data_IF_479863368495
#
_entry.id   IF_479863368495
#
_cell.length_a   1.000
_cell.length_b   1.000
_cell.length_c   1.000
_cell.angle_alpha   90.00
_cell.angle_beta   90.00
_cell.angle_gamma   90.00
#
_symmetry.space_group_name_H-M   'P 1'
#
loop_
_entity.id
_entity.type
_entity.pdbx_description
1 polymer ?
#
# COMPACT_ATOMS: atom_id res chain seq x y z
N UNK A 1 34.20 2.68 1.51
CA UNK A 1 32.95 1.81 2.06
C UNK A 1 31.72 2.59 1.83
N UNK A 2 30.86 1.98 0.86
CA UNK A 2 29.64 3.26 0.14
C UNK A 2 28.42 2.52 1.38
N UNK A 3 27.99 3.85 2.79
CA UNK A 3 27.49 3.40 3.15
C UNK A 3 26.09 3.17 2.59
N UNK A 4 25.37 1.85 2.41
CA UNK A 4 24.35 1.14 1.75
C UNK A 4 23.18 2.35 2.64
N UNK A 5 22.87 3.62 2.78
CA UNK A 5 21.79 4.02 3.38
C UNK A 5 20.59 2.90 3.42
N UNK A 6 20.28 2.50 4.24
CA UNK A 6 18.82 1.75 4.21
C UNK A 6 17.80 2.06 3.33
N UNK A 7 17.60 1.18 2.31
CA UNK A 7 16.69 1.46 1.39
C UNK A 7 15.05 1.67 2.48
N UNK A 8 14.76 3.00 3.02
CA UNK A 8 14.03 3.49 3.76
C UNK A 8 12.31 3.10 2.89
N UNK A 9 12.17 1.91 2.97
CA UNK A 9 11.13 1.02 2.12
C UNK A 9 10.40 2.43 1.12
N UNK A 10 10.19 1.67 -0.03
CA UNK A 10 10.25 2.59 -0.84
C UNK A 10 8.78 1.87 -1.06
N UNK A 11 7.49 2.20 -0.69
CA UNK A 11 6.03 1.95 -0.64
C UNK A 11 5.40 2.88 -1.73
N UNK A 12 6.03 2.69 -3.17
CA UNK A 12 4.90 3.69 -3.94
C UNK A 12 3.73 3.35 -3.53
N UNK A 13 3.07 4.80 -3.01
CA UNK A 13 1.53 5.08 -2.80
C UNK A 13 0.51 5.08 -4.21
N UNK A 14 0.50 5.04 -5.35
CA UNK A 14 -0.39 5.34 -6.17
C UNK A 14 -2.14 5.28 -5.93
N UNK A 15 -2.71 6.36 -5.52
CA UNK A 15 -4.40 6.20 -5.48
C UNK A 15 -5.11 6.05 -7.04
N UNK A 16 -5.45 4.91 -6.84
CA UNK A 16 -6.81 5.18 -8.04
C UNK A 16 -7.02 6.19 -8.72
N UNK A 17 -7.47 6.40 -9.76
CA UNK A 17 -8.50 7.56 -10.19
C UNK A 17 -9.48 7.01 -10.82
N UNK A 18 -9.52 5.74 -11.52
CA UNK A 18 -10.25 5.30 -11.86
C UNK A 18 -10.69 3.67 -11.19
N UNK A 19 -11.90 3.06 -11.76
CA UNK A 19 -11.99 1.55 -10.80
C UNK A 19 -10.62 0.65 -11.23
N UNK A 20 -10.63 0.71 -12.61
CA UNK A 20 -10.13 -0.14 -13.35
C UNK A 20 -7.83 0.36 -13.00
N UNK A 21 -7.79 1.14 -12.51
CA UNK A 21 -6.40 1.54 -12.46
C UNK A 21 -5.72 0.59 -12.04
N UNK A 22 -5.16 0.05 -12.71
CA UNK A 22 -4.13 -1.43 -12.54
C UNK A 22 -2.89 -0.88 -11.63
N UNK A 23 -2.15 0.26 -11.66
CA UNK A 23 -0.81 0.42 -11.11
C UNK A 23 -1.15 0.41 -9.58
N UNK A 24 -2.46 1.44 -9.57
CA UNK A 24 -3.18 1.48 -8.00
C UNK A 24 -3.34 0.42 -7.36
N UNK A 25 -3.98 -0.29 -8.72
CA UNK A 25 -4.29 -1.95 -7.68
C UNK A 25 -3.09 -2.75 -7.71
N UNK A 26 -1.98 -2.71 -8.60
CA UNK A 26 -0.75 -3.88 -8.28
C UNK A 26 0.17 -3.16 -7.31
N UNK A 27 -0.02 -1.64 -6.74
CA UNK A 27 0.42 -1.12 -5.52
C UNK A 27 -0.38 -1.58 -3.92
N UNK A 28 -1.88 -1.82 -4.01
CA UNK A 28 -2.40 -2.13 -3.27
C UNK A 28 -2.22 -3.58 -2.64
N UNK A 29 -2.37 -3.72 -3.56
CA UNK A 29 -1.86 -6.00 -3.75
C UNK A 29 -0.56 -5.75 -3.09
N UNK A 30 0.26 -5.01 -3.66
CA UNK A 30 1.79 -5.50 -2.71
C UNK A 30 1.53 -5.08 -1.38
N UNK A 31 1.20 -3.18 -1.48
CA UNK A 31 1.13 -3.15 0.18
C UNK A 31 0.53 -3.78 1.16
N UNK A 32 -0.56 -4.78 1.12
CA UNK A 32 -1.72 -5.46 1.83
C UNK A 32 -0.71 -6.83 2.11
N UNK A 33 0.07 -7.67 0.96
CA UNK A 33 1.37 -8.39 1.39
C UNK A 33 2.38 -7.77 2.12
N UNK A 34 2.82 -7.19 1.94
CA UNK A 34 4.40 -6.32 2.50
C UNK A 34 3.88 -5.97 4.08
N UNK A 35 2.25 -5.44 4.45
CA UNK A 35 1.81 -5.32 5.57
C UNK A 35 1.91 -6.64 6.88
N UNK A 36 1.52 -7.69 5.87
CA UNK A 36 1.12 -8.94 6.74
C UNK A 36 2.37 -9.08 6.77
N UNK A 37 3.46 -9.46 6.31
CA UNK A 37 4.64 -9.83 6.36
C UNK A 37 5.18 -9.24 7.80
N UNK A 38 5.56 -7.68 7.69
CA UNK A 38 6.02 -7.13 8.32
C UNK A 38 5.64 -6.65 9.87
N UNK A 39 4.33 -7.44 9.78
CA UNK A 39 3.18 -7.26 10.63
C UNK A 39 3.75 -8.50 12.00
N UNK A 40 4.55 -9.56 11.60
CA UNK A 40 5.01 -10.20 12.71
C UNK A 40 6.22 -9.17 13.28
N UNK A 41 7.35 -8.41 13.23
CA UNK A 41 8.50 -7.83 13.36
C UNK A 41 7.94 -6.28 13.65
N UNK A 42 7.17 -5.58 13.20
CA UNK A 42 6.33 -3.78 13.51
C UNK A 42 5.18 -4.35 12.54
N UNK A 43 4.31 -4.39 13.92
CA UNK A 43 2.77 -4.24 13.82
C UNK A 43 2.41 -2.54 13.55
N UNK A 44 3.16 -1.77 14.36
CA UNK A 44 2.40 -0.39 13.96
C UNK A 44 2.68 -0.25 12.92
N UNK A 45 3.88 -0.23 11.79
CA UNK A 45 3.83 0.32 10.80
C UNK A 45 3.03 -0.74 9.63
N UNK A 46 2.96 -2.21 9.86
CA UNK A 46 1.77 -2.50 9.36
C UNK A 46 0.79 -2.13 8.99
N UNK A 47 0.47 -1.36 10.62
CA UNK A 47 -1.16 -0.84 10.74
C UNK A 47 -1.32 0.06 9.83
N UNK A 48 -0.27 1.37 9.39
CA UNK A 48 0.14 2.10 8.70
C UNK A 48 -0.15 1.75 7.55
N UNK A 49 0.25 0.79 7.16
CA UNK A 49 -0.14 0.50 5.48
C UNK A 49 -1.34 -0.23 5.34
N UNK A 50 -1.62 -0.70 6.57
CA UNK A 50 -3.15 -1.32 6.27
C UNK A 50 -4.11 -0.50 6.07
N UNK A 51 -4.50 0.75 7.16
CA UNK A 51 -4.57 1.76 6.87
C UNK A 51 -4.87 2.73 5.32
N UNK A 52 -3.58 2.43 4.67
CA UNK A 52 -3.86 2.99 3.57
C UNK A 52 -4.51 2.29 2.39
N UNK A 53 -4.27 0.73 2.52
CA UNK A 53 -4.79 -0.25 2.02
C UNK A 53 -6.42 -0.19 1.98
N UNK A 54 -6.83 0.22 3.34
CA UNK A 54 -8.32 0.40 3.33
C UNK A 54 -8.54 1.23 2.75
N UNK A 55 -8.21 2.71 2.95
CA UNK A 55 -8.71 3.82 2.17
C UNK A 55 -8.92 3.75 0.59
N UNK A 56 -7.84 3.19 0.45
CA UNK A 56 -7.95 2.54 -1.23
C UNK A 56 -8.98 1.82 -2.04
N UNK A 57 -9.45 0.42 -1.02
CA UNK A 57 -10.94 -0.07 -0.99
C UNK A 57 -11.76 0.61 -1.02
N UNK A 58 -12.01 1.45 -0.09
CA UNK A 58 -13.30 2.52 -0.40
C UNK A 58 -13.03 3.22 -1.35
N UNK A 59 -11.84 3.74 -1.88
CA UNK A 59 -12.10 5.00 -2.46
C UNK A 59 -12.51 4.27 -4.51
N UNK A 60 -11.75 3.31 -4.58
CA UNK A 60 -12.56 2.12 -5.46
C UNK A 60 -14.39 1.58 -5.61
N UNK A 61 -14.38 1.24 -4.72
CA UNK A 61 -15.73 1.15 -4.32
C UNK A 61 -16.98 2.11 -4.17
N UNK A 62 -16.37 3.67 -4.08
CA UNK A 62 -17.10 4.59 -4.06
C UNK A 62 -17.05 5.04 -5.88
N UNK A 63 -15.90 4.84 -6.51
CA UNK A 63 -15.70 4.98 -7.66
C UNK A 63 -16.76 4.29 -8.82
N UNK A 64 -17.11 3.20 -8.20
CA UNK A 64 -18.05 2.10 -8.91
C UNK A 64 -19.28 2.14 -8.66
N UNK A 65 -20.09 2.43 -7.52
CA UNK A 65 -21.02 2.95 -6.93
C UNK A 65 -21.67 4.44 -7.82
N UNK A 66 -20.88 4.92 -9.03
CA UNK A 66 -20.95 6.27 -9.01
C UNK A 66 -21.31 6.41 -10.82
#
# INVERSE_FOLDING_TARGET
>A
MTSLQPLKYFVCKPRSKTPTDKHAFASRMAMETYARVIGETDEEFAGVIMAWVEHEKELVTWMEGR
#
